data_IF_247589814517
#
_entry.id   IF_247589814517
#
_cell.length_a   1.000
_cell.length_b   1.000
_cell.length_c   1.000
_cell.angle_alpha   90.00
_cell.angle_beta   90.00
_cell.angle_gamma   90.00
#
_symmetry.space_group_name_H-M   'P 1'
#
loop_
_entity.id
_entity.type
_entity.pdbx_description
1 polymer ?
#
# COMPACT_ATOMS: atom_id res chain seq x y z
N UNK A 1 4.09 8.64 -16.90
CA UNK A 1 3.20 8.96 -15.89
C UNK A 1 3.72 9.07 -14.27
N UNK A 2 3.43 9.77 -13.36
CA UNK A 2 4.07 9.55 -12.03
C UNK A 2 3.67 8.50 -11.51
N UNK A 3 4.58 8.01 -10.92
CA UNK A 3 4.41 6.50 -10.08
C UNK A 3 3.85 7.19 -8.62
N UNK A 4 3.09 6.49 -8.08
CA UNK A 4 3.06 6.98 -6.17
C UNK A 4 3.52 5.96 -5.35
N UNK A 5 4.39 6.43 -4.66
CA UNK A 5 5.00 5.55 -3.33
C UNK A 5 5.04 5.75 -2.17
N UNK A 6 3.32 5.33 -1.64
CA UNK A 6 3.04 5.09 -0.54
C UNK A 6 2.09 4.41 0.17
N UNK A 7 1.98 4.15 1.82
CA UNK A 7 1.60 3.08 2.19
C UNK A 7 0.04 2.54 1.60
N UNK A 8 -1.11 3.82 1.72
CA UNK A 8 -1.77 3.02 1.47
C UNK A 8 -2.65 3.52 -0.15
N UNK A 9 -1.91 3.62 -0.96
CA UNK A 9 -1.88 3.97 -2.71
C UNK A 9 -2.13 2.73 -3.35
N UNK A 10 -2.05 3.01 -4.68
CA UNK A 10 -1.57 2.12 -5.36
C UNK A 10 -0.42 1.56 -5.94
N UNK A 11 0.33 0.51 -6.10
CA UNK A 11 1.28 -0.46 -5.56
C UNK A 11 1.80 -1.29 -7.37
N UNK A 12 0.77 -1.50 -8.22
CA UNK A 12 1.54 -1.82 -9.41
C UNK A 12 0.79 -0.61 -10.74
N UNK A 13 2.16 -0.34 -11.07
CA UNK A 13 1.86 0.44 -12.56
C UNK A 13 2.34 -0.23 -13.64
N UNK A 14 1.55 0.08 -15.09
CA UNK A 14 1.56 -0.75 -16.14
C UNK A 14 2.22 0.97 -17.19
N UNK A 15 2.73 0.98 -17.45
CA UNK A 15 3.54 2.43 -18.30
C UNK A 15 3.99 2.26 -19.84
N UNK A 16 4.05 2.80 -20.78
CA UNK A 16 4.88 2.81 -21.89
C UNK A 16 6.45 2.72 -22.23
N UNK A 17 6.83 3.69 -20.76
CA UNK A 17 8.41 3.77 -20.77
C UNK A 17 8.09 3.87 -19.24
N UNK A 18 9.85 3.63 -18.85
CA UNK A 18 10.56 3.57 -17.15
C UNK A 18 9.99 4.85 -16.86
N UNK A 19 9.39 5.25 -16.12
CA UNK A 19 8.93 6.38 -15.33
C UNK A 19 9.97 7.07 -14.33
N UNK A 20 10.04 8.63 -14.98
CA UNK A 20 10.89 9.64 -14.96
C UNK A 20 10.84 10.19 -13.21
N UNK A 21 9.35 10.15 -12.96
CA UNK A 21 9.03 10.73 -11.33
C UNK A 21 8.88 9.80 -10.40
N UNK A 22 8.61 10.21 -9.19
CA UNK A 22 7.99 9.35 -8.10
C UNK A 22 7.48 10.30 -7.38
N UNK A 23 6.44 10.14 -6.78
CA UNK A 23 5.76 10.65 -5.54
C UNK A 23 5.94 9.74 -4.48
N UNK A 24 6.57 10.35 -3.68
CA UNK A 24 6.51 9.64 -2.30
C UNK A 24 5.75 10.23 -1.26
N UNK A 25 4.97 9.60 -0.78
CA UNK A 25 4.05 10.17 0.65
C UNK A 25 5.01 9.69 2.17
N UNK A 26 4.81 11.25 2.64
CA UNK A 26 5.80 11.21 3.79
C UNK A 26 4.92 11.91 5.04
N UNK A 27 5.73 11.57 6.63
CA UNK A 27 5.46 12.05 7.43
C UNK A 27 5.19 14.00 7.09
N UNK A 28 5.75 14.45 6.24
CA UNK A 28 5.74 15.37 6.35
C UNK A 28 5.75 16.25 4.75
N UNK A 29 4.82 15.55 3.80
CA UNK A 29 4.12 15.86 2.72
C UNK A 29 4.65 14.93 2.03
N UNK A 30 4.02 15.43 0.47
CA UNK A 30 4.56 14.67 -0.62
C UNK A 30 6.02 15.13 -1.11
N UNK A 31 7.09 13.83 -1.65
CA UNK A 31 8.49 14.42 -2.20
C UNK A 31 8.22 13.93 -3.76
N UNK A 32 8.32 14.90 -4.80
CA UNK A 32 8.44 14.66 -5.59
C UNK A 32 10.03 14.29 -5.91
N UNK A 33 10.75 12.58 -6.41
CA UNK A 33 11.81 12.89 -6.64
C UNK A 33 11.95 12.36 -7.91
N UNK A 34 12.55 12.83 -9.14
CA UNK A 34 13.03 12.53 -10.20
C UNK A 34 14.55 11.80 -10.77
N UNK A 35 14.25 11.66 -11.18
CA UNK A 35 15.69 11.03 -12.33
C UNK A 35 16.41 12.34 -12.59
N UNK A 36 17.83 11.85 -12.59
CA UNK A 36 18.52 13.04 -13.10
C UNK A 36 18.64 12.98 -14.56
N UNK A 37 19.20 14.45 -15.20
CA UNK A 37 19.61 14.53 -16.44
C UNK A 37 20.28 13.66 -16.94
N UNK A 38 20.73 12.50 -17.74
CA UNK A 38 21.87 11.64 -18.04
C UNK A 38 21.61 10.28 -17.00
N UNK A 39 20.58 9.98 -16.97
CA UNK A 39 20.01 8.65 -16.00
C UNK A 39 20.53 8.39 -15.10
N UNK A 40 21.63 8.82 -14.42
CA UNK A 40 22.29 8.32 -13.31
C UNK A 40 21.94 9.36 -11.71
N UNK A 41 21.11 8.64 -10.89
CA UNK A 41 20.76 8.88 -9.20
C UNK A 41 19.42 9.83 -9.54
N UNK A 42 19.39 9.84 -8.45
CA UNK A 42 17.66 11.22 -8.22
C UNK A 42 18.33 12.46 -7.59
N UNK A 43 16.86 13.30 -7.61
CA UNK A 43 17.01 13.86 -6.77
C UNK A 43 15.53 14.76 -6.26
N UNK A 44 15.44 15.48 -5.37
CA UNK A 44 14.55 16.06 -4.85
C UNK A 44 13.67 17.55 -5.92
N UNK A 45 12.63 17.40 -7.52
CA UNK A 45 12.19 18.04 -7.69
C UNK A 45 11.38 19.25 -7.18
N UNK A 46 10.77 18.68 -5.85
CA UNK A 46 9.70 19.78 -5.36
C UNK A 46 9.36 19.01 -4.10
N UNK A 47 8.50 19.59 -3.70
CA UNK A 47 7.98 19.25 -1.88
C UNK A 47 6.30 20.17 -2.38
N UNK A 48 5.19 19.40 -1.85
CA UNK A 48 3.94 19.62 -2.07
C UNK A 48 3.33 19.12 -0.27
N UNK A 49 2.27 19.97 0.26
CA UNK A 49 1.49 19.45 1.03
C UNK A 49 2.02 19.33 2.49
N UNK A 50 3.71 20.29 2.58
CA UNK A 50 4.35 19.99 3.93
C UNK A 50 3.54 20.47 4.87
N UNK A 51 3.98 19.96 6.39
CA UNK A 51 3.22 20.05 7.22
C UNK A 51 1.96 18.47 7.06
N UNK A 52 1.11 17.94 6.53
CA UNK A 52 0.60 17.05 6.52
C UNK A 52 1.31 15.51 6.15
N UNK A 53 1.21 14.84 7.51
CA UNK A 53 1.58 13.09 7.15
C UNK A 53 0.46 12.90 5.69
N UNK A 54 1.28 12.53 5.11
CA UNK A 54 0.51 12.13 3.61
C UNK A 54 0.92 10.02 3.80
N UNK A 55 -0.76 9.06 4.00
CA UNK A 55 -0.45 7.99 4.12
C UNK A 55 -0.70 7.24 2.65
N UNK A 56 -1.78 8.27 1.51
CA UNK A 56 -2.40 7.54 0.80
C UNK A 56 -1.84 8.50 -0.71
N UNK A 57 -1.42 8.37 -1.05
CA UNK A 57 -1.14 8.83 -2.74
C UNK A 57 -1.96 8.04 -3.85
N UNK A 58 -2.64 8.57 -5.06
CA UNK A 58 -3.37 7.92 -5.92
C UNK A 58 -2.92 9.10 -7.30
N UNK A 59 -2.86 8.28 -8.38
CA UNK A 59 -2.91 9.35 -9.74
C UNK A 59 -4.12 8.55 -10.13
N UNK A 60 -5.57 9.69 -10.34
CA UNK A 60 -6.68 8.98 -11.43
C UNK A 60 -6.02 8.67 -12.77
N UNK A 61 -6.24 8.14 -13.14
CA UNK A 61 -5.93 7.16 -14.52
C UNK A 61 -6.43 8.11 -16.29
N UNK A 62 -7.79 8.45 -15.96
CA UNK A 62 -8.08 9.67 -17.02
C UNK A 62 -7.67 11.14 -16.67
N UNK A 63 -7.41 11.91 -15.52
CA UNK A 63 -7.59 12.90 -16.02
C UNK A 63 -6.06 13.77 -15.48
N UNK A 64 -5.27 12.81 -14.76
CA UNK A 64 -4.14 12.69 -14.02
C UNK A 64 -4.24 13.53 -12.85
N UNK A 65 -5.72 13.84 -12.27
CA UNK A 65 -5.41 14.41 -10.86
C UNK A 65 -4.60 13.74 -9.73
N UNK A 66 -4.18 14.31 -8.88
CA UNK A 66 -3.22 13.47 -8.07
C UNK A 66 -4.29 13.87 -6.92
N UNK A 67 -4.40 12.21 -5.47
CA UNK A 67 -4.91 12.76 -4.88
C UNK A 67 -4.01 12.18 -4.20
N UNK A 68 -4.18 13.01 -2.20
CA UNK A 68 -3.77 12.40 -1.52
C UNK A 68 -5.15 12.53 0.09
N UNK A 69 -4.19 11.38 1.16
CA UNK A 69 -5.02 10.86 1.91
C UNK A 69 -3.94 11.44 2.75
N UNK A 70 -4.39 12.17 3.67
CA UNK A 70 -3.75 12.53 5.09
C UNK A 70 -4.08 12.17 6.12
N UNK A 71 -3.11 11.66 7.88
CA UNK A 71 -3.40 11.43 8.95
C UNK A 71 -3.76 13.05 9.66
N UNK A 72 -4.71 12.75 10.80
CA UNK A 72 -4.88 13.37 11.49
C UNK A 72 -5.84 14.77 10.51
N UNK A 73 -6.14 14.69 9.41
CA UNK A 73 -6.43 15.47 8.74
C UNK A 73 -7.30 14.32 7.52
N UNK A 74 -8.01 15.34 6.19
CA UNK A 74 -8.62 13.90 4.97
C UNK A 74 -7.68 14.51 3.76
N UNK A 75 -8.90 14.75 3.10
CA UNK A 75 -8.00 14.77 1.20
C UNK A 75 -7.87 16.17 0.91
N UNK A 76 -6.60 16.12 -0.06
CA UNK A 76 -6.20 16.81 -0.88
C UNK A 76 -6.65 16.28 -2.56
N UNK A 77 -6.62 17.53 -3.27
CA UNK A 77 -6.64 16.94 -4.68
C UNK A 77 -5.74 18.09 -5.07
N UNK A 78 -5.29 17.55 -6.43
CA UNK A 78 -4.09 18.89 -7.12
C UNK A 78 -4.27 18.14 -8.93
N UNK A 79 -5.07 19.18 -9.67
CA UNK A 79 -5.38 18.71 -11.28
C UNK A 79 -4.43 19.24 -11.98
N UNK A 80 -3.16 19.96 -11.65
CA UNK A 80 -2.50 20.62 -12.09
C UNK A 80 -0.53 19.86 -11.62
N UNK A 81 -0.65 18.53 -11.73
CA UNK A 81 0.52 18.15 -11.53
C UNK A 81 1.07 18.35 -10.16
N UNK A 82 0.42 18.49 -8.97
CA UNK A 82 1.12 18.91 -7.44
C UNK A 82 1.08 20.23 -7.18
N UNK A 83 1.28 20.99 -8.63
CA UNK A 83 0.69 22.74 -8.53
C UNK A 83 0.61 23.38 -7.20
N UNK A 84 -0.47 22.74 -7.05
CA UNK A 84 -1.79 23.31 -6.18
C UNK A 84 -2.60 22.37 -5.65
N UNK A 85 -3.26 22.59 -4.67
CA UNK A 85 -3.98 21.44 -4.10
C UNK A 85 -5.01 21.79 -2.97
N UNK A 86 -6.27 21.27 -3.44
CA UNK A 86 -7.62 22.11 -2.85
C UNK A 86 -8.00 20.67 -2.16
N UNK A 87 -8.17 21.25 -0.75
CA UNK A 87 -8.90 20.08 0.03
C UNK A 87 -10.49 19.76 -0.58
N UNK A 88 -10.90 18.39 -0.72
CA UNK A 88 -11.76 18.20 -0.86
C UNK A 88 -12.55 16.94 -0.66
N UNK A 89 -13.44 17.54 0.94
CA UNK A 89 -13.48 16.55 2.01
C UNK A 89 -15.09 16.62 2.23
N UNK A 90 -16.02 17.21 1.31
CA UNK A 90 -17.34 17.62 1.56
C UNK A 90 -17.78 15.93 1.83
N UNK A 91 -18.48 15.44 2.91
CA UNK A 91 -19.08 14.09 2.80
C UNK A 91 -18.28 13.02 3.93
N UNK A 92 -16.65 13.58 3.80
CA UNK A 92 -15.85 12.95 4.34
C UNK A 92 -16.75 12.98 6.20
N UNK A 93 -17.08 11.80 6.76
CA UNK A 93 -17.05 12.28 8.67
C UNK A 93 -16.10 11.74 9.17
N UNK A 94 -15.03 11.11 8.74
CA UNK A 94 -13.50 10.52 9.37
C UNK A 94 -12.65 11.26 9.13
N UNK A 95 -11.81 11.20 10.01
CA UNK A 95 -10.00 12.39 9.95
C UNK A 95 -9.51 11.00 9.21
N UNK A 96 -7.87 10.67 9.34
CA UNK A 96 -7.30 9.60 8.97
C UNK A 96 -7.43 8.99 7.35
N UNK A 97 -7.18 9.39 6.16
CA UNK A 97 -7.04 8.98 5.19
C UNK A 97 -6.20 7.82 4.75
N UNK A 98 -6.32 6.42 5.32
CA UNK A 98 -5.59 5.41 5.89
C UNK A 98 -5.38 5.11 4.27
N UNK A 99 -6.03 4.54 3.59
CA UNK A 99 -6.25 3.73 1.82
C UNK A 99 -6.99 4.52 1.15
N UNK A 100 -6.56 4.70 -0.58
CA UNK A 100 -7.51 5.07 -1.27
C UNK A 100 -7.08 4.27 -2.76
N UNK A 101 -8.16 4.16 -3.33
CA UNK A 101 -8.05 3.49 -4.48
C UNK A 101 -9.20 3.77 -5.58
N UNK A 102 -8.92 3.54 -6.82
CA UNK A 102 -9.78 4.12 -8.02
C UNK A 102 -10.16 2.86 -8.74
N UNK A 103 -11.21 2.93 -8.96
CA UNK A 103 -11.87 1.80 -9.68
C UNK A 103 -13.04 2.11 -11.31
N UNK A 104 -13.31 1.38 -11.88
CA UNK A 104 -14.30 1.77 -13.07
C UNK A 104 -15.60 1.45 -12.61
N UNK A 105 -16.59 2.32 -12.33
CA UNK A 105 -17.73 1.81 -11.88
C UNK A 105 -18.88 2.66 -13.33
N UNK A 106 -19.50 1.76 -13.91
CA UNK A 106 -20.65 1.67 -15.42
C UNK A 106 -19.47 3.38 -16.18
N UNK A 107 -18.48 2.67 -16.39
CA UNK A 107 -17.73 3.51 -17.13
C UNK A 107 -17.08 4.65 -16.72
N UNK A 108 -17.61 5.10 -15.72
CA UNK A 108 -16.50 6.46 -14.68
C UNK A 108 -15.72 5.55 -13.68
N UNK A 109 -14.48 6.58 -13.83
CA UNK A 109 -13.51 6.35 -12.52
C UNK A 109 -14.51 6.70 -11.32
N UNK A 110 -14.22 5.88 -10.04
CA UNK A 110 -15.07 6.22 -8.84
C UNK A 110 -13.51 6.07 -8.24
N UNK A 111 -13.35 6.97 -6.79
CA UNK A 111 -12.47 6.72 -5.93
C UNK A 111 -12.78 6.32 -4.93
N UNK A 112 -12.00 5.61 -3.91
CA UNK A 112 -12.92 5.32 -3.05
C UNK A 112 -11.84 5.51 -1.63
N UNK A 113 -12.13 5.75 -0.60
CA UNK A 113 -11.14 6.61 0.69
C UNK A 113 -11.48 5.07 1.89
N UNK A 114 -10.79 4.83 2.52
CA UNK A 114 -10.60 4.12 3.83
C UNK A 114 -10.51 5.05 5.20
N UNK A 115 -10.78 5.21 6.10
CA UNK A 115 -10.50 5.90 7.01
C UNK A 115 -9.96 4.70 8.15
N UNK A 116 -9.31 5.90 9.50
CA UNK A 116 -9.33 5.37 10.47
C UNK A 116 -10.28 6.29 11.72
N UNK A 117 -11.45 6.07 12.03
CA UNK A 117 -12.00 4.62 12.13
C UNK A 117 -12.50 3.85 10.86
N UNK A 118 -12.23 2.88 10.68
CA UNK A 118 -12.90 1.98 10.00
C UNK A 118 -14.14 2.21 9.32
N UNK A 119 -14.25 3.14 8.03
CA UNK A 119 -14.86 3.82 7.44
C UNK A 119 -14.57 3.64 5.56
N UNK A 120 -15.80 3.52 4.88
CA UNK A 120 -15.63 2.93 3.82
C UNK A 120 -16.03 4.50 3.01
N UNK A 121 -15.42 5.28 1.56
CA UNK A 121 -16.02 6.45 1.35
C UNK A 121 -16.00 6.31 -0.18
N UNK A 122 -16.44 7.09 -1.14
CA UNK A 122 -16.37 6.98 -2.22
C UNK A 122 -16.78 8.01 -2.84
N UNK A 123 -16.18 8.55 -3.68
CA UNK A 123 -16.56 10.17 -4.64
C UNK A 123 -16.49 9.95 -6.48
N UNK A 124 -17.35 9.85 -7.31
CA UNK A 124 -17.77 10.40 -8.89
C UNK A 124 -17.18 11.30 -8.98
N UNK A 125 -16.61 12.27 -8.74
CA UNK A 125 -16.14 13.80 -9.26
C UNK A 125 -15.32 14.52 -8.52
N UNK A 126 -14.07 13.40 -8.94
CA UNK A 126 -13.04 13.60 -8.04
C UNK A 126 -12.43 14.60 -6.88
N UNK A 127 -13.06 13.73 -6.22
CA UNK A 127 -13.00 14.20 -4.26
C UNK A 127 -14.20 15.16 -4.06
N UNK A 128 -14.95 15.96 -4.88
CA UNK A 128 -15.57 17.32 -4.57
C UNK A 128 -16.37 16.70 -3.93
N UNK A 129 -17.35 15.83 -3.66
CA UNK A 129 -18.27 14.94 -3.09
C UNK A 129 -17.95 13.46 -2.48
N UNK A 130 -17.86 13.26 -1.48
CA UNK A 130 -17.88 12.09 -1.21
C UNK A 130 -19.72 11.23 -0.28
N UNK A 131 -19.56 10.58 -0.53
CA UNK A 131 -20.67 8.82 0.09
C UNK A 131 -19.92 8.01 0.53
N UNK A 132 -20.54 8.23 2.29
CA UNK A 132 -20.31 6.67 2.62
C UNK A 132 -20.95 5.24 2.53
N UNK A 133 -20.58 4.16 2.05
CA UNK A 133 -20.70 2.94 2.55
C UNK A 133 -20.75 2.15 3.65
N UNK A 134 -22.04 2.49 4.44
CA UNK A 134 -22.11 2.39 5.86
C UNK A 134 -22.31 0.72 5.90
N UNK A 135 -22.22 -0.07 4.71
CA UNK A 135 -22.74 -1.30 4.64
C UNK A 135 -21.55 -2.49 5.19
N UNK A 136 -19.72 -1.44 5.20
CA UNK A 136 -18.85 -2.27 5.51
C UNK A 136 -18.97 -2.21 7.05
N UNK A 137 -19.90 -1.73 7.77
CA UNK A 137 -19.89 -1.88 9.41
C UNK A 137 -21.36 -2.55 9.66
N UNK A 138 -21.87 -3.23 9.09
CA UNK A 138 -23.13 -4.02 9.20
C UNK A 138 -22.70 -5.13 9.31
N UNK A 139 -21.42 -5.45 9.06
CA UNK A 139 -21.13 -6.91 9.60
C UNK A 139 -20.28 -6.85 11.24
N UNK A 140 -20.64 -8.40 12.24
CA UNK A 140 -20.33 -7.87 13.51
C UNK A 140 -18.63 -7.78 12.94
N UNK A 141 -18.65 -6.05 14.28
CA UNK A 141 -17.49 -5.28 14.14
C UNK A 141 -17.22 -5.41 15.58
N UNK A 142 -17.91 -5.99 16.47
CA UNK A 142 -16.93 -6.43 18.02
C UNK A 142 -15.83 -6.56 18.47
N UNK A 143 -14.90 -7.17 17.66
CA UNK A 143 -13.54 -7.56 17.43
C UNK A 143 -12.91 -6.80 16.83
N UNK A 144 -13.40 -5.43 16.38
CA UNK A 144 -12.20 -4.61 15.72
C UNK A 144 -12.08 -3.70 16.82
N UNK A 145 -10.18 -3.71 16.20
CA UNK A 145 -9.49 -3.20 17.38
C UNK A 145 -8.42 -2.88 16.36
N UNK A 146 -7.11 -2.44 17.49
CA UNK A 146 -5.74 -2.27 16.73
C UNK A 146 -4.98 -2.75 18.15
N UNK A 147 -4.25 -3.03 18.29
CA UNK A 147 -3.00 -3.46 19.51
C UNK A 147 -2.16 -1.72 19.63
N UNK A 148 -2.04 -0.81 19.02
CA UNK A 148 -1.43 0.39 19.27
C UNK A 148 -2.55 1.37 19.22
N UNK A 149 -2.64 2.41 20.57
CA UNK A 149 -3.45 3.67 20.67
C UNK A 149 -3.49 4.01 19.32
N UNK A 150 -4.86 4.60 19.05
CA UNK A 150 -5.92 5.00 19.59
C UNK A 150 -6.92 3.42 20.12
N UNK A 151 -6.23 2.36 19.76
CA UNK A 151 -6.95 1.09 20.03
C UNK A 151 -8.23 0.92 18.77
N UNK A 152 -8.45 1.43 17.75
CA UNK A 152 -9.21 1.82 16.39
C UNK A 152 -9.19 0.70 15.52
N UNK A 153 -9.75 -0.17 14.88
CA UNK A 153 -9.09 -0.83 13.69
C UNK A 153 -9.22 0.61 12.55
N UNK A 154 -8.90 0.17 11.33
CA UNK A 154 -8.67 1.11 10.36
C UNK A 154 -8.73 0.25 8.83
N UNK A 155 -9.48 0.88 7.76
CA UNK A 155 -9.52 0.39 6.36
C UNK A 155 -8.32 0.25 6.07
N UNK A 156 -7.30 -0.30 5.86
CA UNK A 156 -6.04 -0.78 5.29
C UNK A 156 -5.88 -0.68 4.11
N UNK A 157 -6.57 -1.68 3.40
CA UNK A 157 -6.46 -1.88 2.01
C UNK A 157 -8.05 -2.28 1.13
N UNK A 158 -8.29 -1.43 0.23
CA UNK A 158 -9.04 -1.77 -1.12
C UNK A 158 -8.58 -2.30 -1.94
N UNK A 159 -8.90 -3.81 -2.41
CA UNK A 159 -9.17 -4.03 -3.92
C UNK A 159 -10.43 -4.33 -4.28
N UNK A 160 -10.17 -4.31 -5.44
CA UNK A 160 -11.28 -5.14 -6.46
C UNK A 160 -10.88 -6.37 -7.24
N UNK A 161 -11.93 -6.95 -7.20
CA UNK A 161 -11.37 -7.99 -8.42
C UNK A 161 -11.21 -7.76 -9.84
N UNK A 162 -10.06 -8.15 -10.47
CA UNK A 162 -10.05 -7.27 -12.24
C UNK A 162 -10.91 -7.13 -13.12
N UNK A 163 -11.81 -8.24 -12.81
CA UNK A 163 -12.69 -8.31 -14.10
C UNK A 163 -13.90 -7.91 -13.06
N UNK A 164 -14.34 -7.90 -12.12
CA UNK A 164 -15.70 -6.99 -11.81
C UNK A 164 -15.48 -5.92 -10.27
N UNK A 165 -15.60 -4.95 -10.65
CA UNK A 165 -16.09 -4.32 -9.71
C UNK A 165 -16.72 -3.92 -9.04
N UNK A 166 -17.37 -4.77 -9.15
CA UNK A 166 -18.69 -5.18 -7.93
C UNK A 166 -18.09 -6.07 -6.97
N UNK A 167 -17.18 -6.92 -7.01
CA UNK A 167 -16.51 -7.26 -6.11
C UNK A 167 -15.58 -6.69 -5.53
N UNK A 168 -15.53 -6.81 -4.18
CA UNK A 168 -14.61 -5.74 -4.04
C UNK A 168 -14.09 -6.15 -2.09
N UNK A 169 -12.57 -6.42 -1.90
CA UNK A 169 -12.03 -6.55 -0.62
C UNK A 169 -11.52 -5.59 -0.33
N UNK A 170 -12.53 -5.52 1.06
CA UNK A 170 -11.70 -4.57 2.03
C UNK A 170 -10.87 -5.08 3.51
N UNK A 171 -9.56 -5.22 3.39
CA UNK A 171 -8.54 -5.41 4.44
C UNK A 171 -9.03 -4.37 5.86
N UNK A 172 -9.38 -4.91 6.96
CA UNK A 172 -9.41 -4.04 8.00
C UNK A 172 -8.28 -4.38 9.42
N UNK A 173 -7.81 -3.57 9.73
CA UNK A 173 -6.83 -4.09 10.48
C UNK A 173 -6.72 -2.99 12.30
N UNK A 174 -7.32 -4.10 12.95
CA UNK A 174 -7.62 -5.38 12.84
C UNK A 174 -9.02 -5.97 12.99
N UNK A 175 -9.48 -6.68 12.04
CA UNK A 175 -10.84 -7.19 11.78
C UNK A 175 -11.43 -7.61 10.54
N UNK A 176 -10.35 -8.15 10.16
CA UNK A 176 -10.38 -9.61 9.22
C UNK A 176 -10.76 -8.57 7.42
N UNK A 177 -10.58 -9.92 6.82
CA UNK A 177 -10.93 -9.27 4.98
C UNK A 177 -12.74 -9.59 4.86
N UNK A 178 -12.91 -8.22 4.73
CA UNK A 178 -14.75 -8.43 4.27
C UNK A 178 -14.52 -8.03 2.74
N UNK A 179 -15.43 -9.03 2.56
CA UNK A 179 -15.72 -8.61 0.81
C UNK A 179 -17.13 -8.22 0.47
N UNK A 180 -17.53 -7.34 -0.76
CA UNK A 180 -18.89 -7.11 -1.23
C UNK A 180 -18.61 -7.97 -2.63
N UNK A 181 -19.89 -7.99 -3.01
CA UNK A 181 -19.87 -8.73 -4.41
C UNK A 181 -21.05 -7.66 -5.52
N UNK A 182 -21.71 -6.18 -4.44
CA UNK A 182 -22.59 -5.92 -4.79
C UNK A 182 -22.60 -4.18 -4.82
N UNK A 183 -21.10 -3.68 -5.25
CA UNK A 183 -20.40 -2.82 -4.86
C UNK A 183 -20.52 -2.22 -4.25
N UNK A 184 -20.28 -2.74 -2.70
CA UNK A 184 -20.54 -2.44 -1.35
C UNK A 184 -21.63 -2.24 -0.67
N UNK A 185 -22.98 -2.26 -1.55
CA UNK A 185 -24.21 -2.32 -0.66
C UNK A 185 -24.15 -3.53 0.72
N UNK A 186 -23.76 -4.52 0.34
CA UNK A 186 -23.14 -5.53 1.50
C UNK A 186 -22.15 -6.25 1.41
N UNK A 187 -21.79 -6.11 2.95
CA UNK A 187 -20.52 -6.59 2.78
C UNK A 187 -20.41 -8.62 3.86
N UNK A 188 -19.63 -9.20 3.63
CA UNK A 188 -19.22 -10.38 4.58
C UNK A 188 -18.30 -10.52 5.00
N UNK A 189 -17.69 -10.70 6.08
CA UNK A 189 -16.34 -11.58 6.81
C UNK A 189 -16.08 -12.68 5.68
N UNK A 190 -14.92 -12.58 5.76
CA UNK A 190 -13.99 -13.79 5.03
C UNK A 190 -13.24 -14.53 6.30
N UNK A 191 -13.19 -15.90 6.63
CA UNK A 191 -12.67 -16.41 7.44
C UNK A 191 -11.66 -17.34 7.09
N UNK A 192 -11.00 -17.93 8.00
CA UNK A 192 -9.77 -19.34 7.68
C UNK A 192 -8.26 -18.54 7.82
N UNK A 193 -8.60 -17.08 8.09
CA UNK A 193 -6.98 -16.64 7.59
C UNK A 193 -6.75 -15.71 8.87
N UNK A 194 -5.90 -15.04 9.16
CA UNK A 194 -5.76 -13.92 10.42
C UNK A 194 -6.36 -12.72 10.27
N UNK A 195 -6.91 -12.14 11.14
CA UNK A 195 -7.66 -11.21 11.58
C UNK A 195 -7.12 -9.54 11.29
N UNK A 196 -5.34 -9.30 11.64
CA UNK A 196 -4.71 -8.42 11.12
C UNK A 196 -4.18 -8.34 9.97
N UNK A 197 -5.05 -7.92 8.80
CA UNK A 197 -5.07 -7.79 7.37
C UNK A 197 -4.40 -6.88 7.28
N UNK A 198 -3.07 -6.57 6.66
CA UNK A 198 -2.28 -5.82 6.29
C UNK A 198 -1.98 -5.36 4.94
N UNK A 199 -2.84 -6.24 3.92
CA UNK A 199 -2.78 -6.20 2.39
C UNK A 199 -3.85 -7.22 2.05
N UNK A 200 -4.35 -7.07 0.67
CA UNK A 200 -4.73 -7.80 -0.22
C UNK A 200 -4.41 -8.19 -1.63
N UNK A 201 -3.84 -9.13 -2.35
CA UNK A 201 -3.51 -8.91 -3.84
C UNK A 201 -3.91 -10.32 -4.59
N UNK A 202 -4.92 -9.39 -5.34
CA UNK A 202 -5.24 -10.70 -6.45
C UNK A 202 -4.45 -10.95 -7.34
N UNK A 203 -4.21 -12.19 -8.13
CA UNK A 203 -3.52 -12.57 -9.28
C UNK A 203 -4.30 -12.12 -10.34
N UNK A 204 -3.56 -11.41 -11.15
CA UNK A 204 -4.28 -11.10 -12.11
C UNK A 204 -4.63 -11.90 -13.41
N UNK A 205 -4.01 -13.06 -13.53
CA UNK A 205 -4.32 -14.08 -14.24
C UNK A 205 -5.17 -15.31 -13.97
N UNK A 206 -5.27 -14.97 -12.55
CA UNK A 206 -6.22 -16.28 -11.82
C UNK A 206 -7.11 -15.36 -10.64
N UNK A 207 -8.05 -14.79 -11.12
CA UNK A 207 -8.29 -14.18 -9.28
C UNK A 207 -9.13 -14.78 -8.37
N UNK A 208 -9.02 -16.31 -8.71
CA UNK A 208 -9.17 -17.57 -7.55
C UNK A 208 -8.19 -17.32 -6.95
N UNK A 209 -6.44 -17.09 -6.80
CA UNK A 209 -5.71 -17.13 -6.39
C UNK A 209 -5.11 -15.53 -5.50
N UNK A 210 -5.51 -15.77 -4.53
CA UNK A 210 -5.12 -14.23 -3.50
C UNK A 210 -4.41 -14.32 -2.61
N UNK A 211 -3.72 -13.88 -2.24
CA UNK A 211 -2.44 -13.71 -1.27
C UNK A 211 -3.43 -12.60 0.00
N UNK A 212 -2.63 -12.91 1.16
CA UNK A 212 -3.20 -11.81 2.13
C UNK A 212 -1.76 -12.20 3.14
N UNK A 213 -1.40 -10.56 3.46
CA UNK A 213 -0.48 -10.35 4.21
C UNK A 213 -1.01 -10.40 6.11
N UNK A 214 -0.19 -10.52 6.84
CA UNK A 214 -1.21 -10.24 7.88
C UNK A 214 0.25 -10.52 9.41
N UNK A 215 -0.75 -10.28 9.81
CA UNK A 215 0.10 -9.95 11.41
C UNK A 215 1.09 -11.33 12.21
N UNK A 216 0.02 -12.25 11.43
CA UNK A 216 0.77 -13.51 11.63
C UNK A 216 1.48 -14.27 10.29
N UNK A 217 1.78 -13.58 9.27
CA UNK A 217 2.60 -14.13 7.87
C UNK A 217 1.62 -13.82 6.73
N UNK A 218 1.67 -14.94 5.73
CA UNK A 218 1.11 -14.72 4.49
C UNK A 218 0.61 -15.99 4.26
N UNK A 219 -1.21 -15.72 4.29
CA UNK A 219 -2.04 -16.55 3.91
C UNK A 219 -2.03 -16.43 1.86
N UNK A 220 -2.45 -17.65 1.54
CA UNK A 220 -3.08 -17.72 -0.09
C UNK A 220 -4.30 -18.63 -0.04
N UNK A 221 -5.34 -18.31 -0.85
CA UNK A 221 -6.21 -19.04 -1.44
C UNK A 221 -6.12 -19.76 -2.93
N UNK A 222 -6.37 -20.45 -3.07
CA UNK A 222 -6.52 -20.59 -4.70
C UNK A 222 -7.95 -21.41 -5.34
N UNK A 223 -8.95 -20.82 -4.50
CA UNK A 223 -10.36 -21.35 -4.64
C UNK A 223 -11.42 -20.10 -4.80
N UNK A 224 -10.60 -19.14 -4.32
CA UNK A 224 -10.95 -17.62 -4.48
C UNK A 224 -12.00 -17.21 -2.62
N UNK A 225 -11.09 -17.64 -1.85
CA UNK A 225 -11.60 -17.65 -0.54
C UNK A 225 -12.15 -18.58 0.06
N UNK A 226 -12.62 -19.88 -0.12
CA UNK A 226 -12.87 -20.78 0.46
C UNK A 226 -12.24 -21.53 1.42
N UNK A 227 -11.25 -21.67 1.10
CA UNK A 227 -10.04 -22.57 1.98
C UNK A 227 -8.75 -21.80 1.67
N UNK A 228 -7.64 -21.93 2.95
CA UNK A 228 -6.22 -21.00 3.22
C UNK A 228 -5.55 -21.85 3.41
N UNK A 229 -4.21 -21.42 2.63
CA UNK A 229 -3.08 -22.21 3.39
C UNK A 229 -1.90 -20.85 3.44
N UNK A 230 -1.41 -20.92 5.05
CA UNK A 230 -0.63 -20.78 5.98
C UNK A 230 0.43 -20.59 5.30
N UNK A 231 1.16 -19.97 4.51
CA UNK A 231 2.83 -20.14 3.87
C UNK A 231 3.65 -19.29 4.43
N UNK A 232 3.80 -18.56 5.41
CA UNK A 232 4.65 -18.23 6.20
C UNK A 232 4.10 -18.30 7.78
N UNK A 233 4.99 -18.22 8.46
CA UNK A 233 4.71 -18.36 10.56
C UNK A 233 5.56 -16.88 10.83
N UNK A 234 5.09 -16.16 11.69
CA UNK A 234 6.48 -15.21 12.41
C UNK A 234 7.54 -15.60 12.99
N UNK A 235 8.13 -16.86 12.59
CA UNK A 235 9.56 -17.43 12.90
C UNK A 235 10.20 -17.30 11.68
N UNK A 236 9.19 -17.31 9.82
CA UNK A 236 9.89 -18.08 8.91
C UNK A 236 10.75 -16.89 8.62
N UNK A 237 12.13 -16.62 7.84
CA UNK A 237 13.48 -16.29 8.01
C UNK A 237 13.33 -15.02 6.62
N UNK A 238 12.08 -14.79 6.39
CA UNK A 238 11.30 -13.81 5.03
C UNK A 238 11.36 -12.64 6.16
N UNK A 239 10.90 -13.46 7.66
CA UNK A 239 10.03 -12.04 8.69
C UNK A 239 8.97 -12.95 8.94
N UNK A 240 8.40 -11.74 10.13
CA UNK A 240 7.61 -12.66 10.85
C UNK A 240 6.46 -11.07 10.98
N UNK A 241 6.72 -10.32 9.98
CA UNK A 241 5.52 -9.72 9.77
C UNK A 241 5.48 -8.72 8.67
N UNK A 242 5.02 -9.77 7.31
CA UNK A 242 4.66 -8.79 6.13
C UNK A 242 3.41 -7.94 6.19
N UNK A 243 3.79 -6.83 5.08
CA UNK A 243 2.95 -5.38 4.82
C UNK A 243 2.89 -5.59 3.32
N UNK A 244 3.88 -5.07 2.78
CA UNK A 244 4.08 -5.28 1.07
C UNK A 244 3.98 -6.59 0.92
N UNK A 245 3.12 -6.82 -0.31
CA UNK A 245 3.33 -8.36 -1.38
C UNK A 245 2.92 -7.68 -2.78
N UNK A 246 3.53 -7.98 -3.67
CA UNK A 246 3.30 -7.56 -5.11
C UNK A 246 3.25 -8.55 -5.91
N UNK A 247 2.13 -8.77 -6.96
CA UNK A 247 2.46 -9.71 -7.94
C UNK A 247 3.10 -8.59 -9.25
N UNK A 248 4.58 -9.21 -9.95
CA UNK A 248 4.15 -9.21 -11.66
C UNK A 248 2.79 -9.21 -12.01
N UNK A 249 2.60 -7.64 -13.29
CA UNK A 249 1.38 -7.82 -13.49
C UNK A 249 1.19 -8.98 -15.00
N UNK A 250 2.66 -8.87 -15.48
CA UNK A 250 2.20 -9.93 -16.93
C UNK A 250 3.20 -11.59 -16.69
N UNK A 251 3.58 -11.58 -15.04
CA UNK A 251 3.96 -12.87 -14.80
C UNK A 251 3.78 -12.50 -12.98
N UNK A 252 2.29 -13.44 -12.95
CA UNK A 252 2.20 -13.71 -11.39
C UNK A 252 2.71 -14.62 -10.52
N UNK A 253 3.60 -15.48 -10.99
CA UNK A 253 4.43 -16.14 -10.06
C UNK A 253 5.37 -15.86 -9.60
N UNK A 254 5.74 -14.28 -10.34
CA UNK A 254 6.85 -13.23 -9.58
C UNK A 254 6.22 -12.63 -8.55
N UNK A 255 6.58 -12.72 -7.35
CA UNK A 255 5.90 -12.40 -5.98
C UNK A 255 6.83 -11.54 -5.43
N UNK A 256 7.13 -10.32 -5.13
CA UNK A 256 7.75 -9.35 -4.11
C UNK A 256 7.16 -9.70 -2.86
N UNK A 257 7.92 -9.75 -1.31
CA UNK A 257 7.55 -9.08 -0.31
C UNK A 257 8.15 -8.40 0.41
N UNK A 258 7.77 -7.74 1.13
CA UNK A 258 8.87 -6.69 2.47
C UNK A 258 8.01 -6.93 3.70
N UNK A 259 8.74 -7.82 4.44
CA UNK A 259 8.43 -8.15 5.97
C UNK A 259 9.52 -7.67 7.09
N UNK A 260 9.11 -7.02 7.32
CA UNK A 260 9.79 -6.94 9.43
C UNK A 260 10.13 -8.23 9.90
N UNK A 261 11.20 -8.23 10.59
CA UNK A 261 11.86 -9.63 11.23
C UNK A 261 10.71 -10.29 12.58
N UNK A 262 9.81 -8.58 13.08
CA UNK A 262 9.20 -9.31 14.14
C UNK A 262 7.79 -7.85 13.87
N UNK A 263 6.81 -7.87 14.63
CA UNK A 263 5.66 -6.94 14.46
C UNK A 263 6.50 -5.55 15.13
N UNK A 264 5.24 -4.68 15.29
CA UNK A 264 5.71 -3.13 15.81
C UNK A 264 5.74 -3.20 17.33
N UNK A 265 5.20 -4.23 17.94
CA UNK A 265 5.54 -4.59 19.85
C UNK A 265 7.33 -4.68 19.93
N UNK A 266 8.28 -5.04 19.11
CA UNK A 266 8.90 -5.31 19.28
C UNK A 266 10.09 -4.02 19.14
N UNK A 267 9.64 -2.93 18.03
CA UNK A 267 10.33 -2.34 17.41
C UNK A 267 10.69 -0.86 18.43
N UNK A 268 9.72 -1.35 19.42
CA UNK A 268 9.69 0.02 20.57
C UNK A 268 10.69 0.08 21.52
N UNK A 269 11.51 -1.10 21.79
CA UNK A 269 12.65 -1.85 22.53
C UNK A 269 14.08 -1.50 21.93
N UNK A 270 13.79 -2.32 20.76
CA UNK A 270 15.00 -2.63 20.02
C UNK A 270 15.25 -1.42 18.58
N UNK A 271 14.46 -0.26 18.42
CA UNK A 271 14.48 0.75 17.61
C UNK A 271 15.07 0.24 16.36
N UNK A 272 14.26 -1.43 15.80
CA UNK A 272 14.97 -1.98 15.22
C UNK A 272 13.81 -2.73 14.15
N UNK A 273 13.55 -2.89 13.01
CA UNK A 273 12.34 -3.41 12.59
C UNK A 273 13.07 -4.61 11.60
N UNK A 274 14.27 -4.72 11.10
CA UNK A 274 14.63 -5.81 10.34
C UNK A 274 14.05 -5.93 9.60
N UNK A 275 13.67 -5.19 8.56
CA UNK A 275 13.48 -5.33 7.04
C UNK A 275 13.89 -6.32 6.24
N UNK A 276 13.30 -6.71 5.20
CA UNK A 276 14.08 -7.68 4.10
C UNK A 276 12.79 -7.82 2.81
N UNK A 277 13.42 -7.94 1.78
CA UNK A 277 12.45 -7.66 0.63
C UNK A 277 13.15 -9.17 0.27
N UNK A 278 12.09 -10.20 -0.47
CA UNK A 278 11.94 -11.27 -0.94
C UNK A 278 11.49 -11.52 -2.25
N UNK A 279 11.69 -12.17 -3.28
CA UNK A 279 11.42 -12.33 -4.54
C UNK A 279 11.50 -14.12 -4.26
N UNK A 280 10.08 -13.96 -5.18
CA UNK A 280 9.64 -15.86 -5.62
C UNK A 280 9.18 -15.59 -6.86
N UNK A 281 9.65 -16.89 -7.58
CA UNK A 281 9.46 -17.03 -8.92
C UNK A 281 8.59 -18.12 -9.33
N UNK A 282 7.88 -19.07 -8.45
CA UNK A 282 7.06 -19.78 -8.31
C UNK A 282 5.47 -19.87 -7.45
N UNK A 283 5.20 -18.85 -7.31
CA UNK A 283 4.01 -17.83 -6.60
C UNK A 283 3.96 -17.96 -5.48
N UNK A 284 5.21 -17.57 -4.28
CA UNK A 284 5.32 -17.75 -3.24
C UNK A 284 5.20 -19.12 -2.52
N UNK A 285 6.11 -20.00 -3.28
CA UNK A 285 6.60 -21.63 -2.87
C UNK A 285 7.91 -21.74 -1.85
N UNK A 286 8.72 -21.02 -2.64
CA UNK A 286 10.02 -20.99 -2.51
C UNK A 286 10.53 -19.58 -2.42
N UNK A 287 11.45 -18.56 -1.64
CA UNK A 287 11.77 -17.36 -1.54
C UNK A 287 13.25 -17.38 -1.72
N UNK A 288 13.93 -16.56 -1.96
CA UNK A 288 15.12 -15.72 -2.47
C UNK A 288 15.27 -14.52 -1.73
N UNK A 289 16.21 -14.44 -0.61
CA UNK A 289 16.00 -12.87 -0.11
C UNK A 289 17.04 -11.88 -1.22
N UNK A 290 16.63 -11.03 -1.57
CA UNK A 290 17.32 -9.94 -2.33
C UNK A 290 18.20 -9.41 -1.51
N UNK A 291 19.20 -9.03 -2.04
CA UNK A 291 20.47 -8.14 -1.95
C UNK A 291 21.34 -7.72 -3.01
N UNK A 292 22.40 -7.56 -2.89
CA UNK A 292 23.15 -6.66 -3.95
C UNK A 292 22.83 -5.51 -4.27
N UNK A 293 23.15 -4.58 -3.10
CA UNK A 293 22.43 -3.35 -2.69
C UNK A 293 22.01 -2.77 -1.78
N UNK A 294 21.11 -3.61 -1.10
CA UNK A 294 20.25 -3.54 -0.19
C UNK A 294 20.98 -4.49 0.95
N UNK A 295 20.79 -3.56 2.58
CA UNK A 295 21.61 -4.15 3.50
C UNK A 295 20.52 -5.89 3.79
N UNK A 296 21.32 -6.41 4.65
CA UNK A 296 20.86 -7.55 4.97
C UNK A 296 19.69 -7.45 5.79
N UNK A 297 19.44 -6.46 6.66
CA UNK A 297 18.32 -6.08 7.34
C UNK A 297 18.17 -4.86 7.45
N UNK A 298 17.07 -3.71 6.79
CA UNK A 298 17.04 -2.77 6.94
C UNK A 298 16.41 -2.14 8.63
N UNK A 299 16.94 -1.07 9.32
CA UNK A 299 16.82 -0.60 10.40
C UNK A 299 14.79 -0.53 10.32
N UNK A 300 14.22 0.65 9.27
CA UNK A 300 13.08 0.75 9.16
C UNK A 300 12.19 -0.44 8.49
N UNK A 301 11.47 -0.59 9.18
CA UNK A 301 10.08 -1.09 8.27
C UNK A 301 10.06 -0.56 6.93
N UNK A 302 9.60 -1.59 5.80
CA UNK A 302 9.27 -1.22 4.49
C UNK A 302 7.73 -0.83 4.87
N UNK A 303 7.07 0.59 4.35
CA UNK A 303 6.18 0.95 4.72
C UNK A 303 5.45 1.75 3.61
N UNK A 304 6.18 1.39 2.27
CA UNK A 304 5.76 1.80 0.51
C UNK A 304 6.05 0.87 -0.17
N UNK A 305 5.89 0.23 -1.05
CA UNK A 305 6.48 -0.70 -2.29
C UNK A 305 5.61 -0.82 -3.31
N UNK A 306 6.14 -0.38 -4.56
CA UNK A 306 5.77 -0.20 -5.69
C UNK A 306 6.28 -0.78 -6.75
N UNK A 307 6.19 -1.57 -7.88
CA UNK A 307 6.41 -2.24 -9.00
C UNK A 307 5.70 -1.53 -10.37
N UNK A 308 6.50 -0.81 -11.02
CA UNK A 308 6.76 -0.73 -12.65
C UNK A 308 6.58 -1.36 -13.47
N UNK A 309 5.58 -1.77 -14.61
CA UNK A 309 6.17 -2.79 -15.82
C UNK A 309 5.89 -1.45 -16.82
N UNK A 310 7.13 -1.70 -17.79
CA UNK A 310 7.11 -0.58 -19.00
C UNK A 310 7.05 -1.87 -19.88
N UNK A 311 6.63 -2.55 -19.91
CA UNK A 311 6.58 -3.54 -20.96
C UNK A 311 7.73 -4.12 -21.21
N UNK A 312 9.28 -3.81 -20.87
CA UNK A 312 10.67 -4.70 -21.50
C UNK A 312 10.76 -5.95 -20.59
N UNK A 313 11.80 -6.13 -20.97
CA UNK A 313 12.67 -7.65 -20.39
C UNK A 313 12.52 -7.82 -18.84
N UNK A 314 12.70 -6.59 -18.56
CA UNK A 314 12.70 -6.32 -16.96
C UNK A 314 11.52 -5.18 -16.15
N UNK A 315 11.50 -4.33 -14.78
CA UNK A 315 10.74 -3.81 -14.23
C UNK A 315 11.19 -3.56 -13.07
N UNK A 316 10.60 -2.32 -12.73
CA UNK A 316 11.41 -1.43 -11.48
C UNK A 316 10.33 -1.79 -10.04
N UNK A 317 11.01 -1.91 -9.07
CA UNK A 317 10.67 -2.12 -8.05
C UNK A 317 11.07 -0.92 -6.81
N UNK A 318 10.54 0.20 -6.43
CA UNK A 318 10.43 1.00 -5.51
C UNK A 318 10.61 0.12 -4.01
N UNK A 319 10.95 0.82 -3.14
CA UNK A 319 10.75 0.32 -1.63
C UNK A 319 10.66 1.78 -0.71
N UNK A 320 10.28 1.91 0.14
CA UNK A 320 10.42 3.65 1.08
C UNK A 320 10.57 2.47 2.35
N UNK A 321 10.89 3.57 3.54
CA UNK A 321 10.74 2.68 4.82
C UNK A 321 10.07 3.92 6.14
N UNK A 322 9.80 3.20 7.05
CA UNK A 322 10.02 4.19 8.31
C UNK A 322 10.69 5.33 9.11
N UNK A 323 11.96 4.93 8.07
CA UNK A 323 13.23 5.79 8.73
C UNK A 323 13.71 6.58 7.37
N UNK A 324 12.76 7.00 6.27
CA UNK A 324 12.91 7.60 5.44
C UNK A 324 14.14 7.63 3.76
N UNK A 325 14.28 6.47 4.63
CA UNK A 325 15.44 5.96 2.88
C UNK A 325 14.32 5.25 1.91
N UNK A 326 14.30 5.53 0.54
CA UNK A 326 13.59 5.20 -0.73
C UNK A 326 15.26 4.43 -1.20
N UNK A 327 14.84 3.05 -2.27
CA UNK A 327 15.40 2.00 -2.39
C UNK A 327 14.61 1.85 -3.76
N UNK A 328 15.89 1.40 -5.25
CA UNK A 328 15.36 1.32 -6.33
C UNK A 328 15.69 0.14 -6.81
N UNK A 329 15.15 -0.95 -7.59
CA UNK A 329 15.96 -1.55 -8.48
C UNK A 329 14.97 -1.06 -10.15
N UNK A 330 16.00 -1.27 -11.16
CA UNK A 330 15.54 -0.82 -12.13
C UNK A 330 15.89 -2.32 -12.85
N UNK A 331 16.00 -3.29 -12.68
CA UNK A 331 16.49 -5.03 -12.90
C UNK A 331 15.74 -6.17 -12.74
N UNK A 332 14.36 -5.65 -12.25
CA UNK A 332 13.53 -6.62 -11.48
C UNK A 332 14.02 -7.22 -9.96
N UNK A 333 14.89 -6.39 -9.18
CA UNK A 333 15.15 -7.07 -8.11
C UNK A 333 16.93 -7.41 -8.12
N UNK A 334 17.82 -7.27 -9.01
CA UNK A 334 19.05 -7.93 -9.03
C UNK A 334 20.15 -7.08 -8.33
N UNK A 335 20.07 -5.53 -8.78
CA UNK A 335 20.81 -4.94 -8.14
C UNK A 335 19.86 -3.43 -7.57
N UNK A 336 20.43 -2.99 -6.35
CA UNK A 336 19.51 -1.88 -5.39
C UNK A 336 20.19 -0.62 -5.37
N UNK A 337 19.74 0.66 -5.54
CA UNK A 337 20.59 1.68 -5.28
C UNK A 337 19.50 2.84 -4.08
N UNK A 338 20.09 2.72 -3.35
CA UNK A 338 19.70 4.00 -2.64
C UNK A 338 19.29 5.63 -3.25
N UNK A 339 18.29 5.07 -3.66
CA UNK A 339 18.18 6.77 -4.71
C UNK A 339 17.48 8.01 -3.54
N UNK A 340 17.00 7.81 -2.63
CA UNK A 340 17.18 9.05 -1.96
C UNK A 340 17.30 8.47 -0.01
N UNK A 341 17.97 9.42 1.05
CA UNK A 341 18.37 9.18 2.11
C UNK A 341 17.89 10.49 2.95
N UNK A 342 17.59 10.52 4.52
CA UNK A 342 17.27 11.23 5.12
C UNK A 342 15.85 12.06 5.03
N UNK A 343 14.90 11.80 4.07
CA UNK A 343 13.58 11.75 4.38
C UNK A 343 12.68 12.10 5.20
N UNK A 344 12.05 13.19 5.31
CA UNK A 344 10.74 12.61 6.83
C UNK A 344 10.14 11.06 6.43
N UNK A 345 10.12 10.36 7.55
CA UNK A 345 8.99 9.42 7.18
C UNK A 345 8.17 8.80 6.48
N UNK A 346 8.42 7.82 5.60
CA UNK A 346 7.34 7.38 4.75
C UNK A 346 6.92 5.87 5.82
N UNK A 347 5.26 6.15 6.26
CA UNK A 347 5.00 5.64 7.74
C UNK A 347 3.42 5.60 7.80
N UNK A 348 2.64 4.08 7.86
CA UNK A 348 1.30 4.31 8.46
C UNK A 348 1.27 4.87 9.83
N UNK A 349 0.47 6.01 9.90
CA UNK A 349 0.35 6.29 11.16
C UNK A 349 1.62 6.51 12.49
N UNK A 350 1.54 6.28 13.38
CA UNK A 350 2.84 6.28 14.05
C UNK A 350 3.98 5.40 14.11
N UNK A 351 3.98 4.46 13.04
CA UNK A 351 4.76 3.53 13.15
C UNK A 351 6.39 3.79 13.24
N UNK A 352 6.62 4.95 12.48
CA UNK A 352 7.87 5.55 12.53
C UNK A 352 8.41 5.91 13.74
N UNK A 353 7.52 6.20 14.94
CA UNK A 353 7.59 6.91 15.75
C UNK A 353 8.92 5.76 16.92
N UNK A 354 8.76 4.82 16.84
CA UNK A 354 9.89 3.85 17.48
C UNK A 354 10.78 3.65 16.62
N UNK A 355 11.08 4.22 15.25
CA UNK A 355 12.19 3.68 14.78
C UNK A 355 13.04 4.83 14.18
N UNK A 356 12.78 5.84 14.45
CA UNK A 356 13.61 7.68 14.96
C UNK A 356 13.57 7.82 16.18
N UNK A 357 14.57 8.43 16.47
CA UNK A 357 15.04 8.96 18.03
C UNK A 357 13.98 10.12 17.91
N UNK A 358 13.44 10.69 18.79
CA UNK A 358 12.99 12.03 19.23
C UNK A 358 14.20 12.88 19.17
#
# INVERSE_FOLDING_TARGET
MALTLSHGGDTIFSTASRSEEVLVGTKEGIVFLKRNDGGSGWSIARRALADKHIHAVIVEPKSGAIIAGATEDTIYVSEDDGQTWEKRDSGITQPDIYSLAAAQVNGKTRIFAGTQPAHLFFSDDLGRNWTELPALRSVDTSDWTFPGPPHVAHTKHINFHPEDTNTIFIGVEVGGLQKSTDGGQTFTRITGMDNDVHRTVINPADPNKIYITGGDGIYMTSDGCETWEHLTTTAHELGGYPDFLLLHPRKPEVVLVAAAHHGPGSWRESHFAGSRISLSNDGGKTWEQLGNGLPDRMKGSVEAMCLEDWGGDTYSVFAATATGEVWCSDDGGETWEEIMTGLAPISKGNHYASLVTA
#
